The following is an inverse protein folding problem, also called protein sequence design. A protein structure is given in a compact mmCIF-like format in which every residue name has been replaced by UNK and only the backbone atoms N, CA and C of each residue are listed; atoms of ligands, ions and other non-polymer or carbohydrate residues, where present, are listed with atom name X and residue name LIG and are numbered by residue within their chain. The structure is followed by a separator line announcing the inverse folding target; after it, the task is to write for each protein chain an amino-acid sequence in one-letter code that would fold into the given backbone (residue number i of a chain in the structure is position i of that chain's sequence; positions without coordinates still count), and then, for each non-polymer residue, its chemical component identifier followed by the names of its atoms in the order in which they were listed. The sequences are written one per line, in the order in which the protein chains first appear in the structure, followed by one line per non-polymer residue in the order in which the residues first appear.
data_IF_435393282723
#
_entry.id   IF_435393282723
#
_cell.length_a   1.000
_cell.length_b   1.000
_cell.length_c   1.000
_cell.angle_alpha   90.00
_cell.angle_beta   90.00
_cell.angle_gamma   90.00
#
_symmetry.space_group_name_H-M   'P 1'
#
loop_
_entity.id
_entity.type
_entity.pdbx_description
1 polymer ?
#
# COMPACT_ATOMS: atom_id res chain seq x y z
N UNK A 1 -37.38 -27.75 49.71
CA UNK A 1 -39.03 -26.75 49.90
C UNK A 1 -38.13 -25.35 50.50
N UNK A 2 -37.55 -24.07 49.78
CA UNK A 2 -37.19 -23.06 50.31
C UNK A 2 -37.90 -22.08 49.00
N UNK A 3 -38.58 -21.01 49.12
CA UNK A 3 -39.34 -20.08 48.48
C UNK A 3 -38.07 -18.75 47.96
N UNK A 4 -38.80 -18.72 46.77
CA UNK A 4 -38.39 -17.81 45.53
C UNK A 4 -38.76 -16.31 46.17
N UNK A 5 -38.11 -15.58 46.42
CA UNK A 5 -38.27 -13.78 47.05
C UNK A 5 -38.66 -13.25 45.44
N UNK A 6 -39.92 -12.51 45.36
CA UNK A 6 -40.39 -11.47 43.92
C UNK A 6 -39.25 -10.16 43.82
N UNK A 7 -38.64 -10.41 42.66
CA UNK A 7 -37.73 -9.19 42.16
C UNK A 7 -38.70 -7.61 42.36
N UNK A 8 -37.87 -6.74 42.57
CA UNK A 8 -38.33 -5.36 43.45
C UNK A 8 -38.45 -4.81 41.58
N UNK A 9 -39.64 -4.26 41.68
CA UNK A 9 -39.41 -3.17 40.28
C UNK A 9 -38.63 -1.86 40.71
N UNK A 10 -38.23 -1.39 39.65
CA UNK A 10 -37.47 0.19 39.40
C UNK A 10 -38.37 1.10 38.76
N UNK A 11 -38.70 2.36 39.93
CA UNK A 11 -39.42 3.05 39.37
C UNK A 11 -38.98 3.69 37.92
N UNK A 12 -40.19 3.63 37.54
CA UNK A 12 -40.21 4.72 36.23
C UNK A 12 -40.11 6.30 36.35
N UNK A 13 -39.56 6.96 35.14
CA UNK A 13 -38.90 8.16 35.01
C UNK A 13 -40.33 9.02 34.48
N UNK A 14 -40.43 9.66 35.74
CA UNK A 14 -42.30 11.20 35.19
C UNK A 14 -41.77 12.51 33.81
N UNK A 15 -41.21 11.93 32.95
CA UNK A 15 -41.04 12.98 32.28
C UNK A 15 -41.87 12.38 30.35
N UNK A 16 -42.93 12.06 30.76
CA UNK A 16 -43.80 11.64 29.61
C UNK A 16 -45.36 12.05 29.29
N UNK A 17 -45.22 13.57 29.32
CA UNK A 17 -46.38 14.44 29.25
C UNK A 17 -46.31 15.79 28.58
N UNK A 18 -46.16 15.73 27.12
CA UNK A 18 -46.45 17.15 26.82
C UNK A 18 -47.20 16.71 25.46
N UNK A 19 -47.73 17.34 25.34
CA UNK A 19 -49.46 17.53 24.46
C UNK A 19 -49.16 17.72 22.86
N UNK A 20 -50.09 17.07 22.43
CA UNK A 20 -50.22 17.02 20.62
C UNK A 20 -51.14 18.48 20.42
N UNK A 21 -50.33 19.18 19.95
CA UNK A 21 -51.17 20.58 19.53
C UNK A 21 -51.24 20.45 17.94
N UNK A 22 -51.72 20.39 17.48
CA UNK A 22 -51.92 20.23 15.91
C UNK A 22 -52.16 21.91 15.54
N UNK A 23 -51.07 22.05 14.46
CA UNK A 23 -51.27 23.53 13.51
C UNK A 23 -50.89 23.10 12.40
N UNK A 24 -52.30 23.03 11.40
CA UNK A 24 -52.12 23.06 10.02
C UNK A 24 -51.21 24.04 9.32
N UNK A 25 -50.10 24.32 8.68
CA UNK A 25 -49.48 24.71 7.90
C UNK A 25 -48.90 24.34 6.54
N UNK A 26 -49.71 24.84 5.64
CA UNK A 26 -49.60 24.68 4.39
C UNK A 26 -48.02 24.39 3.72
N UNK A 27 -48.55 23.38 2.98
CA UNK A 27 -47.22 23.01 2.17
C UNK A 27 -46.75 23.60 1.21
N UNK A 28 -44.81 23.58 1.59
CA UNK A 28 -44.14 24.46 -0.01
C UNK A 28 -43.47 23.21 0.12
N UNK A 29 -43.24 22.43 -1.39
CA UNK A 29 -42.54 21.69 -1.53
C UNK A 29 -41.16 22.10 -1.96
N UNK A 30 -40.46 22.04 -0.45
CA UNK A 30 -38.76 22.30 -1.00
C UNK A 30 -38.22 20.75 -1.04
N UNK A 31 -38.16 20.62 -2.62
CA UNK A 31 -37.92 19.55 -3.17
C UNK A 31 -36.30 19.93 -2.73
N UNK A 32 -35.69 19.06 -1.54
CA UNK A 32 -34.32 18.95 -0.76
C UNK A 32 -33.64 18.06 -2.33
N UNK A 33 -32.85 18.60 -2.87
CA UNK A 33 -31.82 17.73 -4.19
C UNK A 33 -30.69 16.71 -3.18
N UNK A 34 -31.34 15.25 -3.42
CA UNK A 34 -30.35 14.03 -2.82
C UNK A 34 -28.93 14.73 -3.28
N UNK A 35 -28.06 14.59 -2.27
CA UNK A 35 -26.99 14.60 -2.12
C UNK A 35 -26.35 13.74 -3.67
N UNK A 36 -25.73 14.39 -4.78
CA UNK A 36 -25.09 13.73 -6.11
C UNK A 36 -23.58 13.14 -5.44
N UNK A 37 -23.72 11.69 -5.77
CA UNK A 37 -22.39 11.44 -5.57
C UNK A 37 -21.39 12.48 -6.18
N UNK A 38 -20.61 13.01 -5.28
CA UNK A 38 -19.48 13.63 -5.88
C UNK A 38 -18.73 12.88 -6.64
N UNK A 39 -18.57 12.94 -8.38
CA UNK A 39 -17.75 12.05 -8.95
C UNK A 39 -16.54 12.94 -8.88
N UNK A 40 -15.41 12.01 -8.59
CA UNK A 40 -14.19 12.33 -8.65
C UNK A 40 -13.98 12.71 -9.62
N UNK A 41 -13.67 13.84 -9.25
CA UNK A 41 -12.70 14.69 -10.51
C UNK A 41 -11.22 14.22 -10.86
N UNK A 42 -11.34 14.26 -11.61
CA UNK A 42 -10.47 13.22 -12.74
C UNK A 42 -9.09 13.92 -12.48
N UNK A 43 -8.17 13.80 -11.18
CA UNK A 43 -7.08 14.19 -10.83
C UNK A 43 -6.61 14.69 -12.49
N UNK A 44 -6.36 16.19 -12.38
CA UNK A 44 -5.51 16.33 -13.59
C UNK A 44 -4.39 15.44 -13.70
N UNK A 45 -3.96 15.13 -14.99
CA UNK A 45 -2.82 13.80 -15.07
C UNK A 45 -1.37 15.13 -14.68
N UNK A 46 -0.43 14.24 -13.36
CA UNK A 46 0.37 14.66 -12.89
C UNK A 46 1.93 14.70 -14.15
N UNK A 47 1.92 15.67 -14.34
CA UNK A 47 2.88 15.65 -15.16
C UNK A 47 4.07 14.46 -15.29
N UNK A 48 4.86 14.04 -16.21
CA UNK A 48 5.97 12.72 -15.98
C UNK A 48 6.95 12.91 -15.36
N UNK A 49 7.13 11.98 -14.53
CA UNK A 49 8.67 12.78 -13.57
C UNK A 49 9.46 11.23 -13.81
N UNK A 50 10.34 11.17 -12.61
CA UNK A 50 10.86 9.94 -12.30
C UNK A 50 10.41 9.00 -11.39
N UNK A 51 9.96 7.59 -11.72
CA UNK A 51 9.95 6.89 -10.76
C UNK A 51 10.77 5.86 -10.61
N UNK A 52 11.09 5.23 -9.05
CA UNK A 52 12.37 3.92 -8.96
C UNK A 52 11.24 3.01 -8.19
N UNK A 53 11.39 1.79 -9.12
CA UNK A 53 10.12 0.67 -7.99
C UNK A 53 11.23 -0.22 -7.63
N UNK A 54 11.60 -0.80 -6.75
CA UNK A 54 12.51 -1.66 -6.17
C UNK A 54 11.65 -3.34 -6.38
N UNK A 55 12.27 -4.03 -6.77
CA UNK A 55 12.23 -5.60 -6.98
C UNK A 55 11.08 -5.80 -8.30
N UNK A 56 11.25 -5.04 -9.49
CA UNK A 56 10.84 -5.26 -10.63
C UNK A 56 10.65 -5.89 -11.66
N UNK A 57 11.60 -7.48 -10.89
CA UNK A 57 11.49 -8.67 -12.52
C UNK A 57 10.76 -8.67 -12.38
N UNK A 58 9.57 -9.20 -11.57
CA UNK A 58 8.56 -9.68 -11.87
C UNK A 58 7.24 -9.37 -11.19
N UNK A 59 6.30 -9.74 -11.12
CA UNK A 59 4.49 -9.52 -10.69
C UNK A 59 4.13 -7.85 -10.61
N UNK A 60 3.83 -7.43 -9.01
CA UNK A 60 3.46 -5.84 -9.06
C UNK A 60 4.53 -4.95 -9.56
N UNK A 61 5.61 -4.69 -9.43
CA UNK A 61 6.93 -4.45 -9.59
C UNK A 61 7.09 -4.30 -11.05
N UNK A 62 6.70 -5.25 -11.98
CA UNK A 62 7.22 -5.55 -13.18
C UNK A 62 5.97 -4.61 -13.91
N UNK A 63 4.84 -4.99 -13.26
CA UNK A 63 3.64 -4.16 -14.07
C UNK A 63 3.84 -2.29 -12.89
N UNK A 64 3.86 -2.30 -12.44
CA UNK A 64 4.43 -0.93 -11.91
C UNK A 64 5.21 -0.07 -13.20
N UNK A 65 6.90 -0.84 -13.01
CA UNK A 65 7.60 -0.59 -14.49
C UNK A 65 6.87 -0.02 -15.52
N UNK A 66 5.74 -1.17 -16.28
CA UNK A 66 5.87 -1.20 -17.30
C UNK A 66 4.61 -0.17 -17.61
N UNK A 67 3.77 0.27 -16.68
CA UNK A 67 2.50 1.39 -16.63
C UNK A 67 3.37 2.59 -16.83
N UNK A 68 4.10 2.99 -15.99
CA UNK A 68 4.65 4.23 -15.94
C UNK A 68 5.81 4.58 -16.91
N UNK A 69 6.63 3.26 -17.59
CA UNK A 69 7.22 3.98 -18.72
C UNK A 69 5.98 3.78 -19.97
N UNK A 70 4.80 3.50 -20.07
CA UNK A 70 3.70 3.41 -21.46
C UNK A 70 3.43 5.08 -21.18
N UNK A 71 3.11 5.51 -19.70
CA UNK A 71 2.54 6.19 -19.17
C UNK A 71 3.56 7.81 -19.60
N UNK A 72 4.94 7.38 -20.46
CA UNK A 72 5.99 8.08 -20.71
C UNK A 72 6.57 8.88 -19.17
N UNK A 73 6.65 8.21 -18.40
CA UNK A 73 7.59 8.51 -17.30
C UNK A 73 9.22 8.17 -17.29
N UNK A 74 10.31 8.69 -16.82
CA UNK A 74 11.38 7.96 -16.71
C UNK A 74 11.68 6.95 -15.29
N UNK A 75 11.91 5.83 -16.02
CA UNK A 75 11.67 4.57 -15.10
C UNK A 75 13.19 4.21 -14.93
N UNK A 76 13.33 4.11 -13.16
CA UNK A 76 14.37 3.22 -13.24
C UNK A 76 13.70 2.10 -12.55
N UNK A 77 13.93 0.86 -12.98
CA UNK A 77 13.67 -0.48 -12.54
C UNK A 77 14.46 -1.13 -11.75
N UNK A 78 14.57 -1.70 -10.53
CA UNK A 78 15.53 -2.54 -9.73
C UNK A 78 15.24 -3.85 -9.75
N UNK A 79 16.68 -4.68 -9.88
CA UNK A 79 16.35 -6.18 -9.20
C UNK A 79 17.88 -6.77 -9.46
N UNK A 80 18.07 -7.55 -8.25
CA UNK A 80 19.41 -8.14 -7.79
C UNK A 80 20.27 -8.45 -9.26
N UNK A 81 19.64 -8.93 -10.30
CA UNK A 81 20.32 -9.16 -11.58
C UNK A 81 19.23 -9.00 -12.38
N UNK A 82 19.34 -7.50 -13.28
CA UNK A 82 18.51 -6.90 -13.51
C UNK A 82 18.42 -7.66 -15.25
N UNK A 83 19.79 -8.04 -15.67
CA UNK A 83 20.01 -8.72 -16.47
C UNK A 83 19.28 -10.05 -16.87
N UNK A 84 18.99 -10.79 -15.89
CA UNK A 84 18.34 -11.73 -16.08
C UNK A 84 16.87 -12.07 -16.37
N UNK A 85 16.19 -10.84 -15.84
CA UNK A 85 15.08 -10.31 -16.09
C UNK A 85 14.60 -10.23 -17.33
N UNK A 86 14.19 -11.51 -18.12
CA UNK A 86 14.07 -11.56 -19.21
C UNK A 86 12.68 -10.30 -20.00
N UNK A 87 11.76 -10.38 -19.06
CA UNK A 87 10.87 -9.04 -19.47
C UNK A 87 11.04 -7.44 -19.43
N UNK A 88 12.24 -7.32 -18.66
CA UNK A 88 12.61 -6.12 -18.03
C UNK A 88 13.52 -5.47 -18.61
N UNK A 89 14.19 -6.58 -19.44
CA UNK A 89 15.46 -6.65 -21.01
C UNK A 89 14.76 -6.47 -21.84
N UNK A 90 13.21 -7.15 -22.17
CA UNK A 90 12.74 -6.66 -23.52
C UNK A 90 12.10 -5.55 -23.67
N UNK A 91 11.45 -5.27 -22.42
CA UNK A 91 10.33 -3.74 -22.17
C UNK A 91 11.70 -2.90 -22.16
N UNK A 92 13.41 -2.73 -21.60
CA UNK A 92 13.75 -1.91 -21.87
C UNK A 92 14.34 -1.69 -23.35
N UNK A 93 14.70 -2.97 -24.36
CA UNK A 93 14.73 -2.83 -25.78
C UNK A 93 14.03 -1.78 -26.43
N UNK A 94 12.65 -1.52 -25.94
CA UNK A 94 11.22 -1.24 -26.73
C UNK A 94 11.12 0.92 -25.64
N UNK A 95 11.53 0.98 -24.94
CA UNK A 95 11.13 2.06 -24.29
C UNK A 95 12.54 2.35 -23.82
N UNK A 96 12.88 3.67 -24.47
CA UNK A 96 14.11 4.51 -23.96
C UNK A 96 14.40 5.28 -22.46
N UNK A 97 12.78 5.61 -21.82
CA UNK A 97 12.85 6.02 -20.90
C UNK A 97 12.79 5.07 -19.08
N UNK A 98 13.25 3.80 -19.76
CA UNK A 98 13.31 2.72 -19.09
C UNK A 98 15.04 2.80 -19.18
N UNK A 99 15.50 2.84 -17.19
CA UNK A 99 16.75 2.55 -17.47
C UNK A 99 16.27 1.27 -15.93
N UNK A 100 17.49 0.32 -16.24
CA UNK A 100 17.62 -0.94 -15.34
C UNK A 100 19.05 -0.95 -14.70
N UNK A 101 18.67 -0.88 -13.75
CA UNK A 101 19.45 -0.85 -12.18
C UNK A 101 19.65 -2.20 -11.17
N UNK A 102 20.99 -2.60 -10.59
CA UNK A 102 21.18 -3.82 -9.98
C UNK A 102 20.69 -3.10 -8.57
N UNK A 103 20.35 -3.71 -7.41
CA UNK A 103 19.85 -3.37 -6.31
C UNK A 103 19.36 -4.77 -5.58
N UNK A 104 19.89 -5.35 -4.48
CA UNK A 104 19.83 -6.23 -3.55
C UNK A 104 19.01 -5.15 -2.44
N UNK A 105 18.27 -5.20 -2.36
CA UNK A 105 17.72 -4.36 -0.31
C UNK A 105 17.87 -4.69 0.71
N UNK A 106 18.78 -6.09 1.08
CA UNK A 106 19.17 -6.79 2.47
C UNK A 106 20.48 -6.42 2.10
N UNK A 107 21.07 -5.62 0.88
CA UNK A 107 23.15 -5.77 1.09
C UNK A 107 23.40 -4.31 0.66
N UNK A 108 23.75 -4.06 2.23
CA UNK A 108 24.60 -2.67 2.28
C UNK A 108 25.12 -2.12 1.15
N UNK A 109 26.40 -2.89 0.46
CA UNK A 109 27.08 -2.68 -0.39
C UNK A 109 25.99 -2.43 -1.91
N UNK A 110 25.34 -3.05 -2.11
CA UNK A 110 24.61 -3.42 -3.27
C UNK A 110 23.35 -1.46 -3.34
N UNK A 111 23.11 -1.04 -1.90
CA UNK A 111 22.37 -0.16 -1.82
C UNK A 111 23.70 1.06 -2.08
N UNK A 112 24.96 1.11 -1.26
CA UNK A 112 25.59 2.07 -1.45
C UNK A 112 25.65 2.66 -3.25
N UNK A 113 26.21 1.60 -3.75
CA UNK A 113 26.38 1.38 -4.75
C UNK A 113 24.90 1.72 -5.82
N UNK A 114 24.13 1.48 -5.44
CA UNK A 114 23.14 2.18 -6.56
C UNK A 114 22.80 3.37 -6.29
N UNK A 115 22.86 4.14 -4.75
CA UNK A 115 22.86 5.70 -4.00
C UNK A 115 24.07 6.39 -4.99
N UNK A 116 25.12 5.76 -5.21
CA UNK A 116 26.10 6.48 -5.81
C UNK A 116 26.09 6.39 -6.98
N UNK A 117 25.45 5.63 -8.26
CA UNK A 117 24.99 5.71 -9.37
C UNK A 117 23.75 6.63 -9.51
N UNK A 118 23.29 6.58 -8.42
CA UNK A 118 21.81 7.90 -8.79
C UNK A 118 21.87 9.03 -8.37
N UNK A 119 23.31 9.50 -7.89
CA UNK A 119 23.99 10.73 -7.41
C UNK A 119 23.29 11.68 -7.85
N UNK A 120 22.75 13.17 -7.33
CA UNK A 120 22.25 13.93 -8.19
C UNK A 120 20.77 13.82 -8.67
N UNK A 121 20.02 11.96 -9.13
CA UNK A 121 19.14 12.58 -9.90
C UNK A 121 17.93 12.87 -9.31
N UNK A 122 17.51 13.45 -9.76
CA UNK A 122 15.70 13.83 -8.75
C UNK A 122 14.67 12.50 -8.71
N UNK A 123 14.40 12.23 -7.80
CA UNK A 123 13.26 11.13 -7.91
C UNK A 123 11.81 11.54 -7.39
N UNK A 124 11.24 11.62 -8.20
CA UNK A 124 10.00 12.07 -7.85
C UNK A 124 8.48 11.22 -7.09
N UNK A 125 8.88 10.27 -7.43
CA UNK A 125 8.20 8.70 -6.49
C UNK A 125 9.36 7.62 -6.14
N UNK A 126 9.33 6.98 -5.24
CA UNK A 126 9.98 5.41 -4.63
C UNK A 126 8.70 4.90 -4.39
N UNK A 127 8.80 3.58 -4.99
CA UNK A 127 8.41 2.83 -4.83
C UNK A 127 9.12 1.57 -3.83
N UNK A 128 8.46 1.31 -2.72
CA UNK A 128 9.69 0.17 -2.23
C UNK A 128 8.62 -0.96 -2.34
N UNK A 129 8.70 -1.76 -3.38
CA UNK A 129 7.85 -3.23 -3.43
C UNK A 129 8.68 -4.13 -3.37
N UNK A 130 10.07 -4.16 -3.25
CA UNK A 130 10.89 -5.75 -3.12
C UNK A 130 10.43 -6.19 -2.05
N UNK A 131 10.02 -7.39 -1.67
CA UNK A 131 9.44 -8.34 -0.94
C UNK A 131 9.03 -9.58 -1.65
N UNK A 132 8.89 -10.69 -0.21
CA UNK A 132 8.11 -11.50 -0.36
C UNK A 132 7.62 -12.82 0.67
N UNK A 133 6.48 -13.27 0.34
CA UNK A 133 6.05 -14.25 0.98
C UNK A 133 6.31 -15.14 1.91
N UNK A 134 7.48 -15.76 1.03
CA UNK A 134 8.08 -17.18 1.71
C UNK A 134 7.33 -18.13 0.97
N UNK A 135 6.41 -17.83 0.12
CA UNK A 135 4.80 -18.95 0.29
C UNK A 135 4.28 -19.80 1.22
N UNK A 136 4.66 -18.82 2.51
CA UNK A 136 4.04 -18.91 3.86
C UNK A 136 4.73 -20.33 4.15
N UNK A 137 5.86 -21.42 3.90
CA UNK A 137 6.61 -21.97 4.31
C UNK A 137 6.74 -21.87 5.89
N UNK A 138 6.42 -23.17 6.44
CA UNK A 138 7.20 -23.06 7.99
C UNK A 138 6.19 -21.80 8.93
N UNK A 139 5.31 -21.34 7.99
CA UNK A 139 4.50 -20.19 9.13
C UNK A 139 3.53 -20.75 9.36
N UNK A 140 2.89 -21.64 10.24
CA UNK A 140 1.67 -22.09 10.52
C UNK A 140 2.35 -22.47 12.17
N UNK A 141 1.42 -22.35 13.10
CA UNK A 141 1.52 -22.64 14.73
C UNK A 141 1.90 -24.00 14.79
N UNK A 142 3.04 -24.37 15.86
CA UNK A 142 3.45 -25.80 15.94
C UNK A 142 4.37 -26.48 14.39
N UNK A 143 4.66 -25.25 13.38
CA UNK A 143 5.17 -25.88 12.42
C UNK A 143 6.34 -24.57 12.05
N UNK A 144 6.94 -23.85 12.91
CA UNK A 144 7.48 -22.69 12.81
C UNK A 144 8.53 -22.40 12.26
N UNK A 145 9.53 -22.23 11.14
CA UNK A 145 10.47 -22.27 10.74
C UNK A 145 11.32 -20.87 11.52
N UNK A 146 11.82 -21.37 12.34
CA UNK A 146 12.25 -19.71 13.15
C UNK A 146 13.42 -19.31 12.02
N UNK A 147 14.31 -20.19 11.80
CA UNK A 147 15.31 -19.34 10.78
C UNK A 147 14.57 -18.47 9.52
N UNK A 148 13.85 -18.36 9.51
CA UNK A 148 13.03 -17.23 8.60
C UNK A 148 12.56 -16.20 9.00
N UNK A 149 12.35 -15.89 10.15
CA UNK A 149 11.46 -14.89 10.37
C UNK A 149 12.76 -13.94 10.25
N UNK A 150 14.07 -13.74 10.21
CA UNK A 150 15.31 -12.99 10.38
C UNK A 150 14.96 -12.29 8.73
N UNK A 151 14.62 -13.25 7.55
CA UNK A 151 14.45 -13.04 6.10
C UNK A 151 13.54 -12.26 6.03
N UNK A 152 12.62 -12.63 6.48
CA UNK A 152 11.23 -11.90 6.29
C UNK A 152 11.41 -10.28 6.67
N UNK A 153 11.91 -10.27 8.08
CA UNK A 153 11.92 -8.82 8.61
C UNK A 153 13.38 -7.99 7.84
N UNK A 154 14.30 -8.85 7.18
CA UNK A 154 14.95 -8.27 6.27
C UNK A 154 14.68 -7.48 5.46
N UNK A 155 14.22 -8.22 4.61
CA UNK A 155 13.44 -8.27 2.89
C UNK A 155 12.41 -7.32 2.81
N UNK A 156 11.33 -7.29 4.06
CA UNK A 156 10.21 -6.56 3.72
C UNK A 156 9.77 -5.42 4.45
N UNK A 157 10.81 -5.28 5.31
CA UNK A 157 10.60 -4.36 6.30
C UNK A 157 11.60 -3.04 6.46
N UNK A 158 13.21 -4.25 6.93
CA UNK A 158 14.41 -3.31 6.78
C UNK A 158 14.83 -2.82 5.61
N UNK A 159 15.10 -3.68 4.60
CA UNK A 159 15.34 -3.15 3.29
C UNK A 159 14.82 -2.26 2.80
N UNK A 160 12.82 -2.03 2.63
CA UNK A 160 12.65 -0.62 2.47
C UNK A 160 13.56 0.70 3.24
N UNK A 161 13.45 0.65 4.44
CA UNK A 161 13.82 1.61 5.25
C UNK A 161 15.47 1.93 4.83
N UNK A 162 16.23 1.00 4.30
CA UNK A 162 17.87 0.89 4.13
C UNK A 162 17.76 1.92 2.49
N UNK A 163 17.13 1.72 1.78
CA UNK A 163 16.65 1.83 0.14
C UNK A 163 16.42 3.64 0.32
N UNK A 164 14.87 3.97 1.41
CA UNK A 164 14.55 4.92 1.53
C UNK A 164 15.60 6.37 2.28
N UNK A 165 16.34 5.40 3.12
CA UNK A 165 17.27 6.42 3.78
C UNK A 165 18.43 6.85 3.11
N UNK A 166 19.10 5.75 1.58
CA UNK A 166 20.10 6.18 0.63
C UNK A 166 19.43 6.86 0.10
N UNK A 167 18.53 6.83 -0.38
CA UNK A 167 17.80 7.89 -1.43
C UNK A 167 16.60 9.16 -1.23
N UNK A 168 16.73 8.91 0.13
CA UNK A 168 15.83 10.21 0.77
C UNK A 168 16.04 11.56 0.48
N UNK A 169 17.92 12.02 -0.09
CA UNK A 169 18.10 13.08 -0.79
C UNK A 169 17.27 13.16 -2.61
N UNK A 170 17.88 12.35 -3.00
CA UNK A 170 16.95 12.10 -4.41
C UNK A 170 15.40 12.29 -4.72
N UNK A 171 14.64 11.88 -3.32
CA UNK A 171 13.46 12.19 -3.43
C UNK A 171 12.51 13.81 -3.21
N UNK A 172 14.32 14.11 -2.49
CA UNK A 172 13.69 15.63 -1.90
C UNK A 172 13.88 16.27 -2.83
N UNK A 173 15.03 16.02 -3.93
CA UNK A 173 15.11 16.75 -4.90
C UNK A 173 14.25 16.39 -6.47
N UNK A 174 13.32 15.94 -6.36
CA UNK A 174 12.06 15.45 -6.79
C UNK A 174 10.91 16.21 -6.43
N UNK A 175 10.33 16.84 -7.71
CA UNK A 175 8.89 17.23 -7.89
C UNK A 175 7.96 16.96 -6.70
N UNK A 176 7.23 15.81 -6.93
CA UNK A 176 6.22 15.11 -6.72
C UNK A 176 6.50 14.52 -4.60
N UNK A 177 8.13 14.57 -4.38
CA UNK A 177 8.27 13.97 -3.43
C UNK A 177 7.23 13.19 -2.32
N UNK A 178 7.50 11.76 -2.94
CA UNK A 178 6.33 10.67 -2.58
C UNK A 178 7.30 9.51 -2.60
N UNK A 179 7.19 8.89 -0.62
CA UNK A 179 7.29 7.26 -0.90
C UNK A 179 6.79 6.66 -0.42
N UNK A 180 6.28 5.51 -1.39
CA UNK A 180 4.99 4.46 -1.11
C UNK A 180 5.93 3.17 -0.69
N UNK A 181 5.27 2.15 0.37
CA UNK A 181 6.11 1.00 0.51
C UNK A 181 4.28 -0.19 -0.38
N UNK A 182 4.76 -1.11 -0.73
CA UNK A 182 3.43 -1.86 -1.02
C UNK A 182 3.73 -2.98 0.32
N UNK A 183 2.35 -3.04 0.63
CA UNK A 183 2.16 -3.49 1.86
C UNK A 183 1.36 -4.61 1.84
N UNK A 184 0.29 -5.30 2.66
CA UNK A 184 -0.39 -6.04 2.83
C UNK A 184 -1.65 -5.90 4.13
N UNK A 185 -2.79 -6.08 3.91
CA UNK A 185 -3.73 -6.08 4.82
C UNK A 185 -3.28 -7.34 6.13
N UNK A 186 -2.27 -8.12 5.36
CA UNK A 186 -1.62 -9.37 6.43
C UNK A 186 -0.85 -8.42 7.41
N UNK A 187 -0.77 -7.34 7.29
CA UNK A 187 0.03 -6.75 8.76
C UNK A 187 -0.55 -5.76 9.37
N UNK A 188 -1.76 -5.43 9.01
CA UNK A 188 -3.40 -4.82 9.63
C UNK A 188 -3.81 -5.29 10.71
N UNK A 189 -3.66 -5.06 12.03
CA UNK A 189 -4.30 -5.22 13.25
C UNK A 189 -5.88 -5.39 13.18
N UNK A 190 -6.25 -4.08 12.37
CA UNK A 190 -7.86 -3.39 12.21
C UNK A 190 -8.50 -4.57 11.74
N UNK A 191 -8.03 -5.27 10.63
CA UNK A 191 -8.69 -6.86 9.71
C UNK A 191 -7.86 -7.83 10.37
N UNK A 192 -7.25 -7.88 11.46
CA UNK A 192 -6.71 -9.34 12.22
C UNK A 192 -5.89 -9.81 11.18
N UNK A 193 -5.07 -9.07 10.40
CA UNK A 193 -3.68 -9.81 9.95
C UNK A 193 -4.64 -10.37 8.17
N UNK A 194 -5.60 -10.25 7.60
CA UNK A 194 -6.55 -10.06 6.70
C UNK A 194 -7.32 -11.43 6.61
N UNK A 195 -7.84 -11.81 7.76
CA UNK A 195 -8.80 -12.97 8.43
C UNK A 195 -8.01 -14.66 8.24
N UNK A 196 -6.68 -14.74 7.78
CA UNK A 196 -6.30 -15.89 7.50
C UNK A 196 -5.29 -16.41 8.26
N UNK A 197 -5.50 -17.72 9.01
CA UNK A 197 -4.51 -18.32 9.86
C UNK A 197 -3.32 -18.40 9.45
N UNK A 198 -2.04 -18.32 10.18
CA UNK A 198 -0.69 -18.80 10.22
C UNK A 198 -0.44 -17.45 9.32
N UNK A 199 0.90 -17.54 8.69
CA UNK A 199 1.56 -16.64 7.72
C UNK A 199 2.15 -15.74 9.23
N UNK A 200 2.76 -15.91 10.36
CA UNK A 200 3.14 -15.44 11.01
C UNK A 200 4.22 -14.42 11.04
N UNK A 201 5.35 -15.01 10.11
CA UNK A 201 6.58 -14.46 9.83
C UNK A 201 6.24 -13.28 9.19
N UNK A 202 5.28 -13.37 7.65
CA UNK A 202 4.98 -12.32 6.81
C UNK A 202 3.81 -11.44 7.62
N UNK A 203 2.97 -11.72 8.21
CA UNK A 203 2.41 -10.62 8.70
C UNK A 203 3.38 -10.09 9.44
N UNK A 204 4.08 -10.15 10.46
CA UNK A 204 4.89 -9.53 11.30
C UNK A 204 6.03 -8.71 10.50
N UNK A 205 6.60 -8.93 9.42
CA UNK A 205 7.59 -8.53 8.62
C UNK A 205 6.60 -6.80 8.03
N UNK A 206 5.24 -7.41 8.03
CA UNK A 206 3.98 -6.13 7.11
C UNK A 206 3.61 -5.21 8.27
N UNK A 207 3.16 -5.63 9.46
CA UNK A 207 3.05 -5.00 10.32
C UNK A 207 4.26 -4.08 10.85
N UNK A 208 5.40 -4.83 10.87
CA UNK A 208 7.02 -3.96 11.20
C UNK A 208 7.00 -2.65 9.93
N UNK A 209 6.71 -2.73 8.90
CA UNK A 209 7.25 -2.39 7.80
C UNK A 209 5.89 -0.76 7.77
N UNK A 210 4.54 -1.02 7.93
CA UNK A 210 3.47 -0.12 8.66
C UNK A 210 4.30 0.15 9.41
N UNK A 211 4.50 0.02 10.07
CA UNK A 211 4.94 0.72 11.63
C UNK A 211 6.28 1.84 11.35
N UNK A 212 7.37 1.04 10.60
CA UNK A 212 8.10 1.87 9.98
C UNK A 212 7.33 3.14 8.94
N UNK A 213 7.06 2.81 8.01
CA UNK A 213 6.52 3.76 7.35
C UNK A 213 5.78 4.77 7.97
N UNK A 214 4.74 4.79 9.19
CA UNK A 214 3.64 6.08 9.68
C UNK A 214 5.08 6.45 10.30
N UNK A 215 5.84 5.82 11.36
CA UNK A 215 6.97 6.47 11.85
C UNK A 215 7.54 7.60 10.65
N UNK A 216 8.14 7.24 9.89
CA UNK A 216 9.04 7.77 8.92
C UNK A 216 7.91 9.26 8.05
N UNK A 217 6.72 8.63 7.88
CA UNK A 217 5.61 9.95 7.20
C UNK A 217 5.98 11.47 8.31
N UNK A 218 5.83 10.96 9.78
CA UNK A 218 5.97 11.77 10.95
C UNK A 218 7.77 12.56 10.88
N UNK A 219 8.67 11.92 10.74
CA UNK A 219 9.96 12.24 10.24
C UNK A 219 10.22 13.38 9.35
N UNK A 220 9.51 12.90 7.87
CA UNK A 220 9.56 13.66 6.33
C UNK A 220 8.47 14.69 6.59
N UNK A 221 7.59 14.92 7.09
CA UNK A 221 6.70 15.89 7.19
C UNK A 221 7.20 17.16 6.93
N UNK A 222 8.25 17.58 7.82
CA UNK A 222 8.93 18.88 7.26
C UNK A 222 9.39 19.25 6.44
N UNK A 223 10.33 18.11 6.05
CA UNK A 223 10.61 18.10 4.40
C UNK A 223 9.86 17.79 3.04
N UNK A 224 8.42 18.06 3.49
CA UNK A 224 7.62 17.87 2.44
C UNK A 224 7.11 16.67 1.45
N UNK A 225 8.15 15.68 2.37
CA UNK A 225 7.92 14.60 1.43
C UNK A 225 6.60 13.47 1.76
N UNK A 226 5.79 13.12 1.01
CA UNK A 226 4.60 12.23 1.35
C UNK A 226 5.11 10.81 1.38
N UNK A 227 4.61 9.90 2.90
CA UNK A 227 4.96 8.87 2.79
C UNK A 227 3.79 8.13 2.93
N UNK A 228 3.15 6.62 2.28
CA UNK A 228 2.25 6.03 2.57
C UNK A 228 2.61 4.21 2.04
N UNK A 229 1.54 3.88 2.93
CA UNK A 229 1.18 2.13 2.37
C UNK A 229 0.37 2.07 1.37
N UNK A 230 0.98 1.32 0.74
CA UNK A 230 0.16 0.87 -0.11
C UNK A 230 -0.55 -1.05 0.09
N UNK A 231 -1.96 -0.69 0.37
CA UNK A 231 -2.28 -2.78 -0.61
C UNK A 231 -2.89 -2.68 -1.40
N UNK A 232 -1.90 -3.77 -2.61
CA UNK A 232 -2.33 -4.15 -4.38
C UNK A 232 -3.59 -5.05 -3.80
N UNK A 233 -4.17 -5.50 -2.77
CA UNK A 233 -5.20 -6.57 -2.65
C UNK A 233 -5.17 -7.90 -2.64
N UNK A 234 -5.40 -8.84 -2.86
CA UNK A 234 -5.24 -10.40 -3.26
C UNK A 234 -4.66 -10.30 -5.01
N UNK A 235 -3.65 -10.04 -5.20
CA UNK A 235 -3.42 -10.27 -6.78
C UNK A 235 -2.59 -11.55 -6.83
N UNK A 236 -2.74 -11.95 -8.36
CA UNK A 236 -2.05 -13.03 -8.41
C UNK A 236 -0.96 -12.99 -9.41
N UNK A 237 0.18 -12.92 -8.49
CA UNK A 237 1.60 -12.61 -8.92
C UNK A 237 2.32 -14.33 -9.44
N UNK A 238 1.29 -15.35 -9.08
CA UNK A 238 2.16 -16.65 -8.98
C UNK A 238 1.30 -17.49 -10.34
N UNK A 239 0.91 -17.16 -11.28
CA UNK A 239 -0.28 -17.62 -12.19
C UNK A 239 -1.28 -18.66 -11.83
N UNK A 240 -2.09 -18.17 -10.64
CA UNK A 240 -2.52 -19.47 -9.87
C UNK A 240 -4.07 -18.96 -11.18
N UNK A 241 -4.24 -18.21 -11.68
CA UNK A 241 -5.52 -18.37 -12.89
C UNK A 241 -5.14 -18.64 -14.49
N UNK A 242 -4.14 -18.72 -14.32
CA UNK A 242 -2.96 -19.84 -15.86
C UNK A 242 -3.78 -21.03 -15.70
N UNK A 243 -3.40 -21.30 -14.36
CA UNK A 243 -3.68 -22.91 -14.07
C UNK A 243 -4.80 -23.70 -13.47
N UNK A 244 -5.71 -22.40 -13.98
CA UNK A 244 -7.63 -22.68 -13.62
C UNK A 244 -7.98 -22.55 -12.14
N UNK A 245 -6.78 -21.81 -11.29
CA UNK A 245 -6.91 -21.81 -10.26
C UNK A 245 -7.55 -20.50 -9.45
N UNK A 246 -8.81 -20.28 -9.67
CA UNK A 246 -9.27 -19.25 -9.09
C UNK A 246 -9.80 -18.81 -7.29
N UNK A 247 -9.09 -17.72 -6.94
CA UNK A 247 -9.63 -17.57 -5.22
C UNK A 247 -10.34 -16.56 -5.24
N UNK A 248 -11.47 -16.56 -4.21
CA UNK A 248 -12.40 -15.47 -4.35
C UNK A 248 -11.51 -14.06 -3.68
N UNK A 249 -11.62 -13.14 -4.78
CA UNK A 249 -11.01 -11.72 -3.99
C UNK A 249 -9.81 -11.81 -4.88
N UNK A 250 -9.46 -12.22 -5.83
CA UNK A 250 -8.59 -12.19 -6.53
C UNK A 250 -8.40 -11.09 -7.25
N UNK A 251 -7.17 -10.41 -7.51
CA UNK A 251 -7.51 -8.97 -8.64
C UNK A 251 -6.67 -8.91 -9.41
N UNK A 252 -6.75 -8.70 -10.73
CA UNK A 252 -5.78 -8.74 -11.74
C UNK A 252 -4.85 -7.58 -11.35
N UNK A 253 -3.12 -8.34 -11.56
CA UNK A 253 -2.03 -7.13 -11.37
C UNK A 253 -2.34 -5.97 -12.30
N UNK A 254 -2.73 -6.07 -13.11
CA UNK A 254 -2.55 -4.63 -14.04
C UNK A 254 -3.52 -3.66 -13.80
N UNK A 255 -4.84 -4.11 -12.84
CA UNK A 255 -6.09 -3.34 -12.44
C UNK A 255 -5.47 -2.96 -11.14
N UNK A 256 -5.05 -3.78 -10.36
CA UNK A 256 -4.19 -3.70 -8.85
C UNK A 256 -3.23 -2.28 -8.67
N UNK A 257 -2.40 -2.64 -9.81
CA UNK A 257 -1.36 -1.20 -10.35
C UNK A 257 -1.79 -0.44 -10.91
N UNK A 258 -2.59 -0.26 -11.99
CA UNK A 258 -3.69 1.32 -11.94
C UNK A 258 -4.26 1.71 -11.30
N UNK A 259 -4.78 0.98 -9.98
CA UNK A 259 -5.73 1.96 -8.89
C UNK A 259 -4.70 2.01 -7.85
N UNK A 260 -3.54 1.31 -7.58
CA UNK A 260 -2.39 2.17 -6.82
C UNK A 260 -1.53 3.07 -6.95
N UNK A 261 -1.64 3.54 -8.63
CA UNK A 261 -0.89 4.37 -9.41
C UNK A 261 -1.80 5.76 -9.27
N UNK A 262 -3.12 5.37 -9.60
CA UNK A 262 -4.35 6.40 -9.18
C UNK A 262 -3.91 7.47 -7.91
N UNK A 263 -3.78 6.27 -6.67
CA UNK A 263 -3.48 6.27 -5.24
C UNK A 263 -2.10 7.64 -5.06
N UNK A 264 -1.57 6.71 -5.75
CA UNK A 264 -0.32 7.59 -5.92
C UNK A 264 -0.30 9.04 -6.30
N UNK A 265 -0.74 9.38 -7.89
CA UNK A 265 -0.79 10.35 -8.30
C UNK A 265 -1.89 11.66 -7.45
N UNK A 266 -2.93 11.35 -6.65
CA UNK A 266 -3.82 11.97 -5.78
C UNK A 266 -3.22 11.77 -4.68
N UNK A 267 -2.11 11.44 -4.36
CA UNK A 267 -1.76 11.39 -2.89
C UNK A 267 -1.40 13.06 -2.49
N UNK A 268 -1.91 13.22 -0.94
CA UNK A 268 -2.06 14.59 -0.41
C UNK A 268 -1.79 14.75 0.41
N UNK A 269 -1.06 16.10 1.13
CA UNK A 269 -0.26 15.77 2.45
C UNK A 269 -1.04 15.39 3.60
N UNK A 270 -2.65 15.57 3.51
CA UNK A 270 -3.35 14.92 4.94
C UNK A 270 -3.63 13.60 4.41
N UNK A 271 -3.03 12.71 3.33
CA UNK A 271 -3.13 11.05 3.67
C UNK A 271 -1.33 10.64 3.80
N UNK A 272 -0.70 12.08 3.89
CA UNK A 272 0.58 11.08 4.45
C UNK A 272 0.50 11.04 5.76
N UNK A 273 1.27 9.47 5.84
CA UNK A 273 1.11 8.64 6.95
C UNK A 273 0.06 7.70 7.28
N UNK A 274 -1.14 7.26 5.56
CA UNK A 274 -2.00 6.29 5.33
C UNK A 274 -1.82 5.08 5.37
N UNK A 275 -2.65 4.54 5.53
CA UNK A 275 -2.45 2.88 4.30
C UNK A 275 -3.76 2.78 3.67
N UNK A 276 -3.31 2.58 2.52
CA UNK A 276 -4.43 2.85 1.05
C UNK A 276 -4.75 1.38 0.61
N UNK A 277 -5.84 1.14 -0.10
CA UNK A 277 -6.21 0.45 -0.82
C UNK A 277 -5.71 0.53 -2.28
N UNK A 278 -5.56 -0.49 -3.45
CA UNK A 278 -5.28 -0.19 -4.39
C UNK A 278 -7.02 0.22 -4.82
N UNK A 279 -7.97 0.12 -4.54
CA UNK A 279 -9.07 0.96 -5.10
C UNK A 279 -9.30 2.60 -4.51
N UNK A 280 -8.41 2.83 -3.38
CA UNK A 280 -8.38 4.15 -2.79
C UNK A 280 -8.93 4.28 -1.40
N UNK A 281 -9.12 3.40 -0.73
CA UNK A 281 -9.72 3.30 0.35
C UNK A 281 -8.86 3.26 1.63
N UNK A 282 -8.73 4.22 2.10
CA UNK A 282 -8.04 4.23 3.50
C UNK A 282 -8.03 2.71 4.48
N UNK A 283 -7.17 2.20 4.46
CA UNK A 283 -7.43 1.05 5.64
C UNK A 283 -6.92 0.90 6.40
N UNK A 284 -7.61 0.12 8.08
CA UNK A 284 -6.76 0.16 9.46
C UNK A 284 -5.34 -0.20 9.43
N UNK A 285 -4.83 0.16 10.22
CA UNK A 285 -3.47 0.13 10.96
C UNK A 285 -3.87 -1.40 11.34
#
# INVERSE_FOLDING_TARGET
VTAVEPSQELPMNPFRRIAVAALLATAGAVVAGAPQPAVAQAAAATPPGTVLVTGASRGIGFEFVRQYAEAGWSVIATARKPQDAKNLVELAARRRNLRLEALDVVDAASITALQQRLAGLPIDVLINNAGDTDQFRGQSFGKLAHDRFGYLMELNAHGPMRVTEALVGNVEAGRQKKILAVSSLAGSFGVQGGGMPGGYWYKASKAALNMLMLSLSQDLKPRGILVACLSPGQVDTQGYAARGITMPGMVDVKLSVEGMRNVIAGLAPAQSGTFIRYSGDVQPW
#
